data_IF_397612762666
#
_entry.id   IF_397612762666
#
_cell.length_a   1.000
_cell.length_b   1.000
_cell.length_c   1.000
_cell.angle_alpha   90.00
_cell.angle_beta   90.00
_cell.angle_gamma   90.00
#
_symmetry.space_group_name_H-M   'P 1'
#
loop_
_entity.id
_entity.type
_entity.pdbx_description
1 polymer ?
#
# COMPACT_ATOMS: atom_id res chain seq x y z
N UNK A 1 -0.97 10.28 14.11
CA UNK A 1 -2.18 11.44 13.48
C UNK A 1 -2.39 10.31 12.81
N UNK A 2 -3.92 9.76 12.19
CA UNK A 2 -4.59 9.01 11.46
C UNK A 2 -4.83 9.68 10.26
N UNK A 3 -3.76 9.28 9.10
CA UNK A 3 -4.42 10.22 8.17
C UNK A 3 -4.80 9.41 6.49
N UNK A 4 -5.07 8.25 6.67
CA UNK A 4 -5.30 7.13 6.08
C UNK A 4 -6.59 5.99 7.04
N UNK A 5 -7.64 6.09 6.18
CA UNK A 5 -8.61 4.61 6.55
C UNK A 5 -8.72 3.94 7.28
N UNK A 6 -8.63 3.45 8.11
CA UNK A 6 -8.74 2.29 8.98
C UNK A 6 -9.34 1.37 8.42
N UNK A 7 -8.52 0.12 7.82
CA UNK A 7 -9.02 -1.13 7.27
C UNK A 7 -9.68 -1.92 8.93
N UNK A 8 -11.04 -2.19 8.26
CA UNK A 8 -11.94 -3.17 8.82
C UNK A 8 -11.77 -4.66 8.67
N UNK A 9 -11.92 -5.63 9.32
CA UNK A 9 -11.90 -6.72 9.21
C UNK A 9 -12.64 -7.08 7.75
N UNK A 10 -13.92 -6.72 7.99
CA UNK A 10 -14.81 -7.01 6.93
C UNK A 10 -14.69 -6.73 5.67
N UNK A 11 -13.88 -5.36 5.18
CA UNK A 11 -13.40 -5.12 4.29
C UNK A 11 -12.00 -6.07 3.80
N UNK A 12 -11.22 -5.93 4.43
CA UNK A 12 -10.85 -6.71 4.42
C UNK A 12 -10.92 -8.49 3.71
N UNK A 13 -12.19 -9.05 4.56
CA UNK A 13 -12.66 -10.21 3.36
C UNK A 13 -13.18 -10.25 2.41
N UNK A 14 -14.33 -8.93 2.20
CA UNK A 14 -14.75 -8.77 1.21
C UNK A 14 -13.63 -8.57 -0.12
N UNK A 15 -12.94 -8.18 0.29
CA UNK A 15 -11.57 -7.70 -0.66
C UNK A 15 -11.18 -9.36 -1.39
N UNK A 16 -10.57 -9.82 -0.74
CA UNK A 16 -10.36 -11.50 -0.36
C UNK A 16 -11.41 -12.21 -1.20
N UNK A 17 -12.88 -12.08 -1.04
CA UNK A 17 -13.80 -12.83 -1.95
C UNK A 17 -13.92 -12.22 -3.37
N UNK A 18 -13.57 -10.62 -3.40
CA UNK A 18 -13.62 -10.12 -4.79
C UNK A 18 -12.26 -10.87 -5.37
N UNK A 19 -11.41 -10.87 -5.04
CA UNK A 19 -9.95 -11.76 -5.97
C UNK A 19 -10.50 -13.10 -6.10
N UNK A 20 -11.09 -13.84 -5.31
CA UNK A 20 -11.44 -15.09 -5.65
C UNK A 20 -12.07 -15.06 -6.45
N UNK A 21 -13.38 -14.23 -6.95
CA UNK A 21 -14.41 -14.46 -7.87
C UNK A 21 -14.48 -13.77 -9.12
N UNK A 22 -13.06 -12.97 -9.26
CA UNK A 22 -12.88 -12.19 -10.46
C UNK A 22 -11.69 -13.26 -10.94
N UNK A 23 -10.50 -13.97 -10.13
CA UNK A 23 -9.37 -14.25 -10.24
C UNK A 23 -8.34 -13.13 -10.06
N UNK A 24 -6.83 -13.99 -9.41
CA UNK A 24 -5.72 -12.83 -9.22
C UNK A 24 -5.54 -12.07 -10.82
N UNK A 25 -5.95 -12.64 -12.05
CA UNK A 25 -4.79 -11.80 -13.07
C UNK A 25 -6.05 -10.52 -13.22
N UNK A 26 -6.97 -10.69 -13.30
CA UNK A 26 -8.00 -9.75 -13.90
C UNK A 26 -8.13 -8.83 -12.83
N UNK A 27 -8.15 -8.80 -11.49
CA UNK A 27 -7.81 -7.96 -10.59
C UNK A 27 -6.84 -7.27 -10.65
N UNK A 28 -4.97 -8.10 -10.67
CA UNK A 28 -3.93 -7.35 -11.21
C UNK A 28 -4.02 -6.29 -12.48
N UNK A 29 -4.19 -7.04 -13.14
CA UNK A 29 -4.53 -5.99 -14.47
C UNK A 29 -5.60 -4.88 -14.44
N UNK A 30 -6.61 -4.70 -13.49
CA UNK A 30 -7.46 -3.99 -13.00
C UNK A 30 -6.78 -2.67 -12.53
N UNK A 31 -6.15 -3.40 -11.70
CA UNK A 31 -5.05 -2.72 -10.42
C UNK A 31 -4.34 -1.86 -11.55
N UNK A 32 -3.54 -2.45 -11.99
CA UNK A 32 -2.46 -2.04 -12.93
C UNK A 32 -2.37 -0.95 -14.08
N UNK A 33 -4.39 -0.97 -14.43
CA UNK A 33 -4.23 0.28 -15.00
C UNK A 33 -5.38 1.42 -14.31
N UNK A 34 -5.71 1.40 -13.26
CA UNK A 34 -6.05 1.87 -12.21
C UNK A 34 -4.27 2.81 -11.27
N UNK A 35 -3.71 1.85 -11.33
CA UNK A 35 -2.44 2.72 -10.84
C UNK A 35 -1.73 3.75 -11.94
N UNK A 36 -1.66 3.17 -13.46
CA UNK A 36 -1.11 3.76 -14.34
C UNK A 36 -1.79 5.06 -14.71
N UNK A 37 -3.16 5.08 -14.38
CA UNK A 37 -3.93 6.29 -14.66
C UNK A 37 -3.65 7.39 -13.41
N UNK A 38 -4.19 6.77 -12.10
CA UNK A 38 -4.24 7.58 -11.10
C UNK A 38 -2.85 7.83 -9.91
N UNK A 39 -2.43 6.90 -9.88
CA UNK A 39 -0.83 6.30 -9.01
C UNK A 39 0.38 5.68 -9.85
N UNK A 40 1.12 6.86 -10.96
CA UNK A 40 2.13 5.66 -11.54
C UNK A 40 3.18 5.33 -10.76
N UNK A 41 3.75 6.07 -9.61
CA UNK A 41 4.97 6.29 -8.60
C UNK A 41 4.51 5.52 -7.75
N UNK A 42 3.53 4.68 -6.94
CA UNK A 42 3.58 3.65 -6.56
C UNK A 42 3.23 2.11 -6.92
N UNK A 43 2.89 2.51 -8.54
CA UNK A 43 3.63 1.11 -9.33
C UNK A 43 4.47 1.20 -10.03
N UNK A 44 5.53 2.09 -10.19
CA UNK A 44 6.76 1.68 -10.22
C UNK A 44 7.63 1.25 -8.94
N UNK A 45 6.76 2.06 -7.60
CA UNK A 45 7.22 1.67 -6.61
C UNK A 45 7.12 -0.33 -6.34
N UNK A 46 6.21 -0.19 -6.63
CA UNK A 46 5.45 -1.85 -6.42
C UNK A 46 6.26 -3.00 -7.31
N UNK A 47 6.43 -2.39 -8.71
CA UNK A 47 7.52 -3.28 -9.81
C UNK A 47 8.41 -2.94 -9.48
N UNK A 48 9.37 -2.48 -9.14
CA UNK A 48 10.91 -2.50 -8.69
C UNK A 48 10.80 -3.56 -7.30
N UNK A 49 10.20 -3.49 -6.43
CA UNK A 49 10.09 -4.33 -5.06
C UNK A 49 9.42 -6.14 -6.21
N UNK A 50 8.88 -6.01 -6.66
CA UNK A 50 8.28 -7.16 -7.23
C UNK A 50 9.63 -7.63 -7.74
N UNK A 51 10.42 -6.82 -8.42
CA UNK A 51 11.59 -7.43 -9.15
C UNK A 51 12.67 -7.95 -8.40
N UNK A 52 13.14 -7.15 -7.22
CA UNK A 52 13.69 -7.90 -6.42
C UNK A 52 13.89 -8.95 -5.67
N UNK A 53 12.35 -9.34 -5.15
CA UNK A 53 11.88 -10.34 -4.63
C UNK A 53 11.80 -11.36 -5.29
N UNK A 54 11.96 -11.51 -6.51
CA UNK A 54 11.95 -12.55 -7.92
C UNK A 54 10.48 -13.23 -8.02
N UNK A 55 9.41 -12.44 -7.29
CA UNK A 55 8.13 -13.00 -7.79
C UNK A 55 7.32 -12.05 -8.29
N UNK A 56 7.03 -11.49 -9.30
CA UNK A 56 6.64 -10.21 -9.85
C UNK A 56 4.63 -10.42 -9.74
N UNK A 57 4.63 -11.08 -9.83
CA UNK A 57 2.82 -11.43 -10.02
C UNK A 57 2.32 -11.64 -8.85
N UNK A 58 2.85 -12.24 -7.90
CA UNK A 58 2.68 -12.67 -6.33
C UNK A 58 2.71 -11.52 -5.77
N UNK A 59 3.76 -10.80 -5.58
CA UNK A 59 3.86 -9.18 -4.81
C UNK A 59 2.63 -8.13 -5.10
N UNK A 60 1.99 -8.50 -6.71
CA UNK A 60 1.89 -7.45 -7.28
C UNK A 60 0.07 -7.89 -6.71
N UNK A 61 -0.49 -9.26 -6.30
CA UNK A 61 -1.54 -9.76 -5.78
C UNK A 61 -1.57 -9.47 -4.63
N UNK A 62 -0.32 -9.15 -3.37
CA UNK A 62 -0.54 -8.82 -2.20
C UNK A 62 -0.56 -7.44 -2.62
N UNK A 63 0.14 -6.75 -2.77
CA UNK A 63 -0.14 -5.49 -3.20
C UNK A 63 -1.85 -4.87 -3.45
N UNK A 64 -2.32 -5.62 -4.42
CA UNK A 64 -3.92 -5.73 -5.19
C UNK A 64 -4.47 -5.28 -3.98
N UNK A 65 -4.86 -7.05 -2.78
CA UNK A 65 -5.26 -7.00 -1.74
C UNK A 65 -5.32 -5.79 -0.87
N UNK A 66 -4.01 -5.26 -0.51
CA UNK A 66 -3.84 -4.31 0.33
C UNK A 66 -4.06 -3.03 -0.42
N UNK A 67 -3.96 -2.66 -1.60
CA UNK A 67 -4.22 -1.32 -2.20
C UNK A 67 -5.94 -1.37 -2.19
N UNK A 68 -6.50 -2.33 -2.27
CA UNK A 68 -8.03 -2.08 -2.55
C UNK A 68 -8.66 -2.21 -1.00
N UNK A 69 -8.21 -2.86 -0.02
CA UNK A 69 -8.66 -2.89 1.13
C UNK A 69 -8.53 -1.03 1.75
N UNK A 70 -7.92 -0.50 1.59
CA UNK A 70 -7.49 0.87 1.54
C UNK A 70 -8.41 2.06 0.82
N UNK A 71 -8.63 1.68 -0.29
CA UNK A 71 -9.25 2.16 -1.10
C UNK A 71 -10.69 2.22 -0.83
N UNK A 72 -11.16 0.59 -0.50
CA UNK A 72 -12.50 0.59 -0.30
C UNK A 72 -13.13 1.34 1.16
N UNK A 73 -12.22 1.67 1.99
CA UNK A 73 -12.56 2.00 3.24
C UNK A 73 -12.36 3.57 2.92
N UNK A 74 -11.61 3.95 1.89
CA UNK A 74 -11.61 5.84 1.95
C UNK A 74 -13.09 5.84 1.09
N UNK A 75 -13.50 5.15 0.15
CA UNK A 75 -14.06 5.76 -0.71
C UNK A 75 -15.73 5.79 0.30
N UNK A 76 -15.69 4.78 1.60
CA UNK A 76 -16.75 4.29 2.21
C UNK A 76 -16.58 5.85 3.70
N UNK A 77 -15.60 6.31 3.98
CA UNK A 77 -15.19 7.52 4.73
C UNK A 77 -15.11 8.71 3.93
N UNK A 78 -14.84 8.61 2.38
CA UNK A 78 -14.75 10.43 2.21
C UNK A 78 -16.30 10.34 0.65
N UNK A 79 -16.47 9.44 0.46
CA UNK A 79 -17.56 9.68 -0.91
C UNK A 79 -17.23 9.24 -2.04
N UNK A 80 -17.67 8.91 -3.06
CA UNK A 80 -17.56 8.05 -3.94
C UNK A 80 -17.10 9.77 -5.16
N UNK A 81 -16.88 10.83 -4.62
CA UNK A 81 -16.34 11.91 -5.67
C UNK A 81 -14.77 12.37 -5.53
N UNK A 82 -14.21 12.00 -4.94
CA UNK A 82 -13.19 12.13 -4.77
C UNK A 82 -11.61 10.49 -5.18
N UNK A 83 -10.92 10.33 -5.79
CA UNK A 83 -9.99 9.55 -6.13
C UNK A 83 -9.68 8.89 -4.72
N UNK A 84 -9.98 7.41 -4.59
CA UNK A 84 -10.08 6.69 -3.91
C UNK A 84 -8.52 6.58 -2.52
N UNK A 85 -7.82 7.02 -3.17
CA UNK A 85 -6.12 7.24 -2.48
C UNK A 85 -5.10 8.53 -2.44
N UNK A 86 -4.43 9.08 -1.65
CA UNK A 86 -3.90 10.73 -2.00
C UNK A 86 -2.93 10.31 -3.42
N UNK A 87 -2.50 10.78 -4.45
CA UNK A 87 -1.75 10.61 -5.36
C UNK A 87 -0.32 10.96 -4.63
N UNK A 88 0.75 9.55 -5.42
CA UNK A 88 2.04 9.95 -4.65
C UNK A 88 2.90 10.82 -5.74
N UNK A 89 3.26 11.88 -5.44
CA UNK A 89 3.93 12.67 -6.14
C UNK A 89 5.68 12.28 -6.40
N UNK A 90 6.16 12.01 -7.44
CA UNK A 90 7.44 12.05 -7.50
C UNK A 90 8.54 12.52 -6.10
N UNK A 91 8.26 13.51 -5.83
CA UNK A 91 9.11 14.77 -4.70
C UNK A 91 8.87 13.39 -3.43
N UNK A 92 7.62 12.92 -3.17
CA UNK A 92 7.80 11.44 -2.35
C UNK A 92 8.55 10.82 -2.20
N UNK A 93 8.39 10.66 -3.63
CA UNK A 93 9.22 9.27 -3.71
C UNK A 93 10.46 9.61 -3.31
N UNK A 94 10.99 10.47 -3.92
CA UNK A 94 12.62 11.05 -3.42
C UNK A 94 12.72 11.43 -1.86
N UNK A 95 11.89 12.01 -1.72
CA UNK A 95 11.92 11.95 0.11
C UNK A 95 11.92 10.72 0.74
N UNK A 96 10.88 9.59 0.32
CA UNK A 96 11.05 8.69 1.56
C UNK A 96 12.79 7.42 0.71
N UNK A 97 13.21 7.67 -0.75
CA UNK A 97 14.58 7.43 -0.91
C UNK A 97 15.54 7.92 0.18
N UNK A 98 15.34 9.54 0.21
CA UNK A 98 16.82 10.29 1.29
C UNK A 98 16.16 9.77 2.38
N UNK A 99 15.38 9.79 3.16
CA UNK A 99 14.69 8.93 4.95
C UNK A 99 15.38 7.75 4.56
N UNK A 100 15.55 6.68 3.62
CA UNK A 100 16.16 5.45 4.07
C UNK A 100 17.25 5.18 3.92
N UNK A 101 17.95 6.02 3.03
CA UNK A 101 19.14 6.47 2.63
C UNK A 101 20.20 7.12 3.92
N UNK A 102 19.34 7.81 4.51
CA UNK A 102 19.89 8.86 6.20
C UNK A 102 19.42 7.81 6.98
N UNK A 103 18.19 7.25 7.46
CA UNK A 103 18.14 6.42 8.62
C UNK A 103 18.55 4.54 8.30
N UNK A 104 18.41 4.36 7.29
CA UNK A 104 18.77 3.13 7.16
C UNK A 104 17.42 2.08 6.92
N UNK A 105 17.43 1.05 6.09
CA UNK A 105 16.09 -0.08 5.52
C UNK A 105 15.55 -0.28 6.33
N UNK A 106 16.47 -0.88 7.82
CA UNK A 106 16.07 -1.58 8.72
C UNK A 106 15.29 -0.96 9.90
N UNK A 107 15.96 0.53 10.14
CA UNK A 107 15.08 1.43 10.65
C UNK A 107 13.78 2.28 10.38
N UNK A 108 13.68 2.28 9.14
CA UNK A 108 13.04 3.07 8.63
C UNK A 108 11.60 2.12 8.22
N UNK A 109 11.94 0.63 8.18
CA UNK A 109 10.96 -0.48 8.27
C UNK A 109 10.13 -0.68 9.29
N UNK A 110 11.09 -0.91 10.38
CA UNK A 110 10.95 -0.71 11.43
C UNK A 110 9.98 0.63 12.12
N UNK A 111 10.00 1.67 11.52
CA UNK A 111 8.94 2.70 12.34
C UNK A 111 7.65 2.97 11.14
N UNK A 112 7.97 2.24 10.32
CA UNK A 112 6.57 2.00 9.36
C UNK A 112 5.69 1.09 10.14
N UNK A 113 6.21 0.00 10.54
CA UNK A 113 5.68 -1.30 10.89
C UNK A 113 5.10 -0.94 12.20
N UNK A 114 5.37 -0.26 12.84
CA UNK A 114 5.09 0.43 14.70
C UNK A 114 3.61 1.78 13.59
N UNK A 115 3.86 2.66 13.10
CA UNK A 115 2.98 3.18 12.58
C UNK A 115 1.97 2.34 11.93
N UNK A 116 2.03 1.12 11.05
CA UNK A 116 0.66 0.37 10.93
C UNK A 116 0.35 -0.28 11.68
N UNK A 117 0.75 -0.75 12.69
CA UNK A 117 0.28 -1.06 13.74
C UNK A 117 -0.47 -0.40 15.21
N UNK A 118 -0.09 0.99 15.11
CA UNK A 118 -0.90 1.68 16.00
C UNK A 118 -2.04 2.64 14.99
N UNK A 119 -2.24 2.43 13.86
CA UNK A 119 -2.89 2.95 13.17
C UNK A 119 -3.76 2.44 12.12
N UNK A 120 -3.30 1.18 11.84
CA UNK A 120 -4.10 0.08 10.72
C UNK A 120 -3.43 -1.32 11.17
N UNK A 121 -4.05 -1.72 12.15
CA UNK A 121 -3.67 -3.37 12.41
C UNK A 121 -4.01 -4.55 11.21
N UNK A 122 -4.85 -4.35 10.75
CA UNK A 122 -5.93 -5.22 9.96
C UNK A 122 -4.78 -4.97 8.87
N UNK A 123 -4.51 -4.30 8.36
CA UNK A 123 -3.50 -3.71 7.19
C UNK A 123 -2.32 -4.18 6.98
N UNK A 124 -1.86 -4.18 8.47
CA UNK A 124 -0.81 -5.05 8.93
C UNK A 124 -0.60 -6.82 8.90
N UNK A 125 -1.90 -7.17 9.22
CA UNK A 125 -2.42 -8.56 9.19
C UNK A 125 -2.51 -8.75 8.13
N UNK A 126 -2.75 -8.47 7.35
CA UNK A 126 -2.63 -8.94 5.61
C UNK A 126 -1.88 -8.57 5.09
N UNK A 127 -0.84 -7.56 5.44
CA UNK A 127 0.93 -7.72 5.07
C UNK A 127 1.68 -8.69 5.60
N UNK A 128 1.23 -9.53 7.01
CA UNK A 128 1.70 -10.39 7.75
C UNK A 128 1.58 -11.84 6.60
N UNK A 129 0.02 -11.75 6.98
CA UNK A 129 -0.34 -12.90 6.20
C UNK A 129 0.11 -13.53 4.87
N UNK A 130 0.47 -12.10 3.90
CA UNK A 130 0.91 -12.91 2.81
C UNK A 130 2.72 -12.57 2.71
N UNK A 131 3.23 -11.87 3.10
CA UNK A 131 4.43 -12.37 4.16
C UNK A 131 4.80 -13.42 4.40
N UNK A 132 4.45 -14.25 5.00
CA UNK A 132 4.38 -15.41 5.73
C UNK A 132 3.90 -16.75 4.52
N UNK A 133 3.11 -16.07 3.64
CA UNK A 133 3.49 -16.87 2.62
C UNK A 133 4.05 -16.86 1.57
N UNK A 134 5.24 -15.89 1.88
CA UNK A 134 6.30 -15.53 0.86
C UNK A 134 7.38 -15.97 1.36
N UNK A 135 8.69 -16.47 0.56
CA UNK A 135 9.64 -17.26 0.92
C UNK A 135 10.82 -16.02 1.60
N UNK A 136 10.36 -14.54 1.06
CA UNK A 136 11.08 -13.78 1.47
C UNK A 136 10.54 -12.67 2.49
N UNK A 137 10.11 -12.89 3.61
CA UNK A 137 9.40 -12.56 4.66
C UNK A 137 9.53 -10.87 4.73
N UNK A 138 11.11 -10.67 4.96
CA UNK A 138 11.57 -9.02 5.46
C UNK A 138 11.56 -8.73 4.12
N UNK A 139 11.66 -8.89 3.40
CA UNK A 139 11.66 -7.69 1.96
C UNK A 139 10.35 -7.73 1.39
N UNK A 140 9.39 -8.28 1.65
CA UNK A 140 8.21 -8.32 1.22
C UNK A 140 7.23 -7.12 2.20
N UNK A 141 7.88 -7.29 3.63
CA UNK A 141 7.22 -6.51 4.82
C UNK A 141 7.61 -5.58 4.59
N UNK A 142 8.66 -4.82 3.95
CA UNK A 142 9.34 -3.62 3.55
C UNK A 142 8.51 -3.56 2.35
N UNK A 143 8.41 -3.88 1.33
CA UNK A 143 7.60 -3.11 -0.06
C UNK A 143 6.64 -2.41 0.41
N UNK A 144 4.91 -3.52 1.64
CA UNK A 144 4.35 -3.21 1.86
C UNK A 144 4.45 -1.13 2.91
N UNK A 145 5.50 -1.37 3.91
CA UNK A 145 5.81 -0.62 4.65
C UNK A 145 6.33 0.87 4.17
N UNK A 146 7.01 0.55 2.85
CA UNK A 146 7.31 1.50 1.77
C UNK A 146 6.17 2.15 1.36
N UNK A 147 5.46 1.64 1.09
CA UNK A 147 4.26 1.53 0.07
C UNK A 147 2.95 2.94 1.08
N UNK A 148 2.95 2.42 2.08
CA UNK A 148 1.98 2.39 3.26
C UNK A 148 2.75 4.13 3.78
N UNK A 149 3.46 4.15 3.61
CA UNK A 149 4.57 5.85 3.94
C UNK A 149 4.02 6.42 2.96
N UNK A 150 4.00 5.97 1.96
CA UNK A 150 4.33 7.15 0.65
C UNK A 150 2.91 7.39 0.75
N UNK A 151 2.21 6.61 0.99
CA UNK A 151 0.50 6.88 1.11
C UNK A 151 0.12 7.66 2.06
N UNK A 152 0.66 7.89 3.10
CA UNK A 152 0.44 8.39 4.27
C UNK A 152 0.93 9.82 4.48
N UNK A 153 2.39 9.63 3.94
CA UNK A 153 2.95 10.91 3.59
C UNK A 153 2.19 11.90 2.62
N UNK A 154 1.47 11.46 1.81
CA UNK A 154 0.28 12.20 0.53
C UNK A 154 -0.49 13.14 1.23
N UNK A 155 -1.43 11.98 1.95
CA UNK A 155 -2.60 11.99 2.50
C UNK A 155 -2.26 12.93 3.87
N UNK A 156 -1.20 13.34 4.26
CA UNK A 156 -0.66 14.60 5.04
C UNK A 156 -0.36 15.60 4.47
N UNK A 157 0.57 15.90 3.22
CA UNK A 157 0.61 16.92 2.64
C UNK A 157 -0.88 17.73 2.08
N UNK A 158 -1.58 16.62 1.44
CA UNK A 158 -2.93 16.94 0.81
C UNK A 158 -3.80 17.90 2.28
N UNK A 159 -4.17 16.99 3.36
CA UNK A 159 -4.67 17.54 4.68
C UNK A 159 -3.91 19.23 4.99
N UNK A 160 -2.61 19.18 5.21
CA UNK A 160 -2.23 20.22 5.52
C UNK A 160 -2.10 21.52 4.16
N UNK A 161 -3.16 21.19 3.03
CA UNK A 161 -2.89 21.95 2.09
C UNK A 161 -4.27 22.79 2.17
N UNK A 162 -5.30 21.95 2.58
CA UNK A 162 -6.50 22.15 2.89
C UNK A 162 -6.95 23.35 3.88
N UNK A 163 -5.75 22.98 4.52
CA UNK A 163 -5.57 24.17 6.24
C UNK A 163 -5.21 25.44 6.37
#
# INVERSE_FOLDING_TARGET
>A
MQFLPRVVMSTSERVHREFDDRGPEACIDSLTQDLKRNNPEILDMVARCATDLGKPSKILLGFGLFYRALAAECGAEFGTLLHPLPRVSPETRDRLVREIDETGTETFTVACIHDLEANNPELLHLAHSFASAHGDYLGVMQAFALVYRALAVEAMRERSRVH
#
